data_IF_315999596074
#
_entry.id   IF_315999596074
#
_cell.length_a   1.000
_cell.length_b   1.000
_cell.length_c   1.000
_cell.angle_alpha   90.00
_cell.angle_beta   90.00
_cell.angle_gamma   90.00
#
_symmetry.space_group_name_H-M   'P 1'
#
loop_
_entity.id
_entity.type
_entity.pdbx_description
1 polymer ?
#
# COMPACT_ATOMS: atom_id res chain seq x y z
N UNK A 1 -17.88 -29.42 13.37
CA UNK A 1 -16.85 -28.72 12.28
C UNK A 1 -17.27 -27.95 11.41
N UNK A 2 -18.17 -27.65 11.15
CA UNK A 2 -18.72 -26.74 9.84
C UNK A 2 -18.60 -25.85 10.92
N UNK A 3 -18.65 -25.95 11.88
CA UNK A 3 -19.19 -24.62 12.47
C UNK A 3 -18.40 -23.18 12.10
N UNK A 4 -16.66 -23.90 11.76
CA UNK A 4 -15.93 -22.57 11.66
C UNK A 4 -16.16 -21.47 10.29
N UNK A 5 -17.26 -22.47 9.56
CA UNK A 5 -17.31 -21.57 8.20
C UNK A 5 -18.27 -20.47 8.43
N UNK A 6 -18.85 -20.44 8.96
CA UNK A 6 -19.81 -19.41 9.18
C UNK A 6 -19.06 -18.00 9.28
N UNK A 7 -18.08 -17.95 10.32
CA UNK A 7 -17.07 -17.07 10.61
C UNK A 7 -16.08 -16.09 9.55
N UNK A 8 -16.52 -16.76 8.83
CA UNK A 8 -15.58 -16.64 7.58
C UNK A 8 -16.95 -15.74 6.47
N UNK A 9 -17.71 -15.48 6.64
CA UNK A 9 -18.31 -14.45 5.94
C UNK A 9 -18.21 -13.37 6.37
N UNK A 10 -18.60 -13.28 7.56
CA UNK A 10 -18.99 -11.67 7.88
C UNK A 10 -17.44 -11.22 8.13
N UNK A 11 -16.55 -12.03 8.39
CA UNK A 11 -15.20 -11.82 8.31
C UNK A 11 -14.73 -11.18 7.00
N UNK A 12 -15.05 -11.75 5.88
CA UNK A 12 -14.18 -11.69 4.91
C UNK A 12 -14.78 -10.10 4.87
N UNK A 13 -15.96 -9.91 4.85
CA UNK A 13 -16.66 -8.64 4.09
C UNK A 13 -15.76 -7.29 4.75
N UNK A 14 -15.78 -7.98 6.54
CA UNK A 14 -15.16 -6.39 7.34
C UNK A 14 -13.75 -6.48 7.03
N UNK A 15 -12.89 -7.32 6.69
CA UNK A 15 -11.82 -7.65 6.87
C UNK A 15 -11.29 -7.03 5.38
N UNK A 16 -12.13 -7.13 4.08
CA UNK A 16 -11.98 -6.85 3.20
C UNK A 16 -11.92 -5.13 3.45
N UNK A 17 -12.81 -4.63 4.28
CA UNK A 17 -12.55 -2.89 3.85
C UNK A 17 -11.36 -2.36 5.29
N UNK A 18 -11.10 -3.73 6.10
CA UNK A 18 -9.89 -3.13 7.05
C UNK A 18 -8.43 -3.37 5.80
N UNK A 19 -8.85 -4.08 5.15
CA UNK A 19 -7.13 -4.56 4.06
C UNK A 19 -7.10 -3.28 2.97
N UNK A 20 -8.42 -2.66 2.99
CA UNK A 20 -7.92 -1.41 1.67
C UNK A 20 -7.85 -0.33 2.78
N UNK A 21 -7.64 -0.05 3.76
CA UNK A 21 -7.76 1.18 4.59
C UNK A 21 -5.95 0.71 4.85
N UNK A 22 -5.83 -0.43 5.18
CA UNK A 22 -4.23 -0.82 5.35
C UNK A 22 -3.38 -0.49 4.62
N UNK A 23 -3.69 -0.87 3.17
CA UNK A 23 -3.12 -0.27 1.99
C UNK A 23 -3.41 1.22 1.79
N UNK A 24 -3.94 1.84 1.64
CA UNK A 24 -4.08 3.17 1.64
C UNK A 24 -3.14 3.75 3.32
N UNK A 25 -3.66 3.35 4.67
CA UNK A 25 -2.30 4.06 5.27
C UNK A 25 -1.05 3.97 4.98
N UNK A 26 -0.40 2.06 4.34
CA UNK A 26 0.98 1.61 4.13
C UNK A 26 1.09 2.66 2.87
N UNK A 27 0.24 3.39 1.95
CA UNK A 27 0.66 4.19 0.85
C UNK A 27 1.30 5.52 1.58
N UNK A 28 0.43 5.50 2.32
CA UNK A 28 1.02 7.17 2.57
C UNK A 28 1.93 7.29 3.71
N UNK A 29 2.60 6.09 4.32
CA UNK A 29 3.63 6.22 4.81
C UNK A 29 4.84 6.21 4.09
N UNK A 30 4.69 5.37 2.86
CA UNK A 30 5.27 5.31 1.79
C UNK A 30 5.61 6.44 1.18
N UNK A 31 4.61 7.23 0.96
CA UNK A 31 4.77 8.50 0.37
C UNK A 31 5.64 9.28 1.30
N UNK A 32 5.65 9.85 2.58
CA UNK A 32 6.33 10.16 4.13
C UNK A 32 7.49 9.73 3.53
N UNK A 33 8.02 8.64 3.35
CA UNK A 33 9.03 8.11 3.30
C UNK A 33 9.83 8.66 2.18
N UNK A 34 9.50 8.73 1.43
CA UNK A 34 8.89 9.18 0.14
C UNK A 34 10.00 10.68 0.30
N UNK A 35 9.40 11.57 0.86
CA UNK A 35 9.65 12.87 0.91
C UNK A 35 11.00 13.09 1.57
N UNK A 36 10.85 12.26 2.73
CA UNK A 36 12.56 12.36 3.72
C UNK A 36 12.91 12.13 2.63
N UNK A 37 13.50 11.01 1.83
CA UNK A 37 14.60 10.85 0.79
C UNK A 37 14.94 11.93 -0.37
N UNK A 38 13.37 12.92 -0.84
CA UNK A 38 13.78 13.84 -2.00
C UNK A 38 14.30 14.78 -0.91
N UNK A 39 14.34 15.25 0.60
CA UNK A 39 14.72 15.82 1.04
C UNK A 39 16.41 15.95 1.13
N UNK A 40 16.73 14.51 1.47
CA UNK A 40 18.19 14.37 1.18
C UNK A 40 19.05 14.29 -0.13
N UNK A 41 18.02 13.64 -1.16
CA UNK A 41 18.52 14.17 -2.54
C UNK A 41 18.80 15.62 -2.64
N UNK A 42 18.15 16.15 -2.62
CA UNK A 42 17.59 18.12 -2.50
C UNK A 42 18.82 18.65 -1.57
N UNK A 43 19.49 18.18 -1.37
CA UNK A 43 20.14 18.94 -0.02
C UNK A 43 21.98 18.34 -0.58
N UNK A 44 22.76 18.97 0.04
CA UNK A 44 24.40 19.03 -0.46
C UNK A 44 24.71 17.35 -0.59
N UNK A 45 25.28 17.49 -1.62
CA UNK A 45 25.83 15.87 -2.07
C UNK A 45 26.69 14.97 -0.91
N UNK A 46 26.22 14.15 -0.19
CA UNK A 46 27.05 13.60 0.48
C UNK A 46 26.81 11.66 -0.12
N UNK A 47 27.84 11.25 -0.41
CA UNK A 47 28.11 10.20 -1.45
C UNK A 47 27.57 8.90 -0.76
N UNK A 48 27.55 8.71 0.76
CA UNK A 48 27.08 7.63 1.59
C UNK A 48 25.67 7.86 1.07
N UNK A 49 24.96 9.18 1.84
CA UNK A 49 23.72 9.38 2.04
C UNK A 49 23.03 9.66 0.95
N UNK A 50 23.41 10.34 0.16
CA UNK A 50 22.85 10.45 -1.35
C UNK A 50 22.79 9.47 -2.11
N UNK A 51 23.91 8.42 -1.91
CA UNK A 51 23.49 7.18 -2.55
C UNK A 51 22.58 6.07 -1.98
N UNK A 52 22.20 5.93 -0.87
CA UNK A 52 21.48 5.55 0.06
C UNK A 52 19.86 6.26 -0.28
N UNK A 53 20.09 7.54 -0.02
CA UNK A 53 18.56 7.97 -0.51
C UNK A 53 18.07 7.44 -1.72
N UNK A 54 19.04 7.53 -2.55
CA UNK A 54 18.48 7.05 -3.86
C UNK A 54 17.82 5.91 -4.43
N UNK A 55 18.68 4.82 -3.39
CA UNK A 55 18.07 3.58 -3.47
C UNK A 55 17.01 3.82 -2.66
N UNK A 56 16.68 4.27 -1.32
CA UNK A 56 15.71 3.99 -0.79
C UNK A 56 14.52 4.78 -1.56
N UNK A 57 14.56 6.13 -2.28
CA UNK A 57 13.82 6.31 -3.32
C UNK A 57 13.06 5.41 -4.02
N UNK A 58 13.97 5.03 -4.57
CA UNK A 58 13.30 4.11 -6.02
C UNK A 58 12.73 2.80 -5.47
N UNK A 59 13.48 2.28 -4.53
CA UNK A 59 12.41 1.67 -3.65
C UNK A 59 10.91 1.71 -3.06
N UNK A 60 11.05 3.09 -2.28
CA UNK A 60 9.59 3.46 -1.85
C UNK A 60 8.94 3.86 -3.11
N UNK A 61 9.58 4.47 -3.97
CA UNK A 61 8.35 4.41 -5.53
C UNK A 61 7.86 3.64 -6.18
N UNK A 62 8.47 2.03 -5.85
CA UNK A 62 8.23 0.98 -6.53
C UNK A 62 7.26 0.53 -5.32
N UNK A 63 7.29 0.99 -4.38
CA UNK A 63 6.21 -0.08 -3.09
C UNK A 63 5.14 0.74 -3.92
N UNK A 64 5.17 1.93 -3.74
CA UNK A 64 4.01 3.40 -3.72
C UNK A 64 3.17 2.38 -4.74
N UNK A 65 3.69 2.22 -5.71
CA UNK A 65 3.25 1.98 -7.25
C UNK A 65 2.86 -0.02 -7.32
N UNK A 66 3.43 -0.27 -6.38
CA UNK A 66 2.46 -1.76 -6.08
C UNK A 66 1.69 -1.50 -5.35
N UNK A 67 1.48 -0.48 -4.35
CA UNK A 67 0.52 -0.30 -3.83
C UNK A 67 -1.01 0.13 -4.18
N UNK A 68 0.10 1.00 -5.20
CA UNK A 68 -1.55 1.82 -5.86
C UNK A 68 -2.25 0.60 -7.07
N UNK A 69 -1.30 -0.39 -7.24
CA UNK A 69 -2.00 -1.73 -8.24
C UNK A 69 -3.05 -2.30 -7.27
N UNK A 70 -2.35 -2.21 -5.57
CA UNK A 70 -3.02 -3.63 -5.26
C UNK A 70 -4.43 -2.80 -4.86
N UNK A 71 -4.46 -1.91 -4.70
CA UNK A 71 -5.11 -0.86 -4.50
C UNK A 71 -6.62 -0.76 -5.25
N UNK A 72 -5.99 -0.42 -6.24
CA UNK A 72 -7.08 -0.87 -7.68
C UNK A 72 -7.75 -1.97 -7.74
N UNK A 73 -6.67 -3.25 -7.57
CA UNK A 73 -7.51 -4.48 -7.83
C UNK A 73 -8.37 -4.79 -6.66
N UNK A 74 -8.29 -4.50 -5.33
CA UNK A 74 -9.05 -4.77 -4.09
C UNK A 74 -10.80 -3.77 -4.53
N UNK A 75 -10.52 -2.65 -5.15
CA UNK A 75 -11.49 -1.94 -5.75
C UNK A 75 -12.29 -2.11 -6.38
N UNK A 76 -11.16 -2.64 -7.64
CA UNK A 76 -11.91 -3.29 -8.60
C UNK A 76 -12.97 -5.18 -8.27
N UNK A 77 -12.02 -5.44 -7.78
CA UNK A 77 -12.91 -6.54 -6.88
C UNK A 77 -13.95 -6.52 -6.41
N UNK A 78 -14.11 -5.37 -5.60
CA UNK A 78 -15.33 -5.03 -4.75
C UNK A 78 -16.60 -4.58 -5.53
N UNK A 79 -16.08 -3.49 -6.72
CA UNK A 79 -17.14 -3.11 -7.93
C UNK A 79 -17.52 -4.28 -8.54
N UNK A 80 -16.63 -5.57 -9.00
CA UNK A 80 -17.56 -5.90 -9.42
C UNK A 80 -18.55 -6.96 -8.71
N UNK A 81 -18.33 -7.22 -7.36
CA UNK A 81 -18.68 -8.07 -6.76
C UNK A 81 -20.59 -7.26 -6.71
N UNK A 82 -20.50 -6.10 -6.14
CA UNK A 82 -21.59 -5.34 -6.16
C UNK A 82 -22.63 -5.02 -7.67
N UNK A 83 -21.90 -5.26 -8.86
CA UNK A 83 -21.98 -5.05 -10.16
C UNK A 83 -23.06 -6.01 -10.62
N UNK A 84 -22.55 -7.54 -9.43
CA UNK A 84 -23.04 -8.25 -10.23
C UNK A 84 -24.27 -8.73 -9.51
N UNK A 85 -24.37 -8.08 -8.33
CA UNK A 85 -26.03 -8.06 -7.84
C UNK A 85 -26.94 -7.10 -8.41
#
# INVERSE_FOLDING_TARGET
>A
MLCIRPNWDGREAIMSDEHLDNLRQARAQLIEQRHAFVRVLAGPYDRGKTEQAREGFMETQAAIEAMDRAIADEEGTRRAVYDRS
#
